data_IF_813030478038
#
_entry.id   IF_813030478038
#
_cell.length_a   1.000
_cell.length_b   1.000
_cell.length_c   1.000
_cell.angle_alpha   90.00
_cell.angle_beta   90.00
_cell.angle_gamma   90.00
#
_symmetry.space_group_name_H-M   'P 1'
#
loop_
_entity.id
_entity.type
_entity.pdbx_description
1 polymer ?
#
# COMPACT_ATOMS: atom_id res chain seq x y z
N UNK A 1 3.45 -1.62 9.19
CA UNK A 1 3.96 -0.25 8.81
C UNK A 1 3.11 0.51 8.69
N UNK A 2 3.21 1.46 9.57
CA UNK A 2 2.41 2.59 9.56
C UNK A 2 3.06 3.91 9.26
N UNK A 3 4.19 3.94 9.24
CA UNK A 3 4.89 5.56 9.15
C UNK A 3 4.78 6.55 9.94
N UNK A 4 4.07 6.15 11.14
CA UNK A 4 4.14 7.12 12.03
C UNK A 4 5.80 7.12 12.80
N UNK A 5 6.71 6.40 12.07
CA UNK A 5 8.29 6.39 12.58
C UNK A 5 9.12 7.56 11.38
N UNK A 6 7.99 8.30 10.96
CA UNK A 6 8.81 9.29 9.76
C UNK A 6 8.13 10.18 10.18
N UNK A 7 8.76 11.47 10.39
CA UNK A 7 8.59 12.91 10.68
C UNK A 7 8.34 13.90 9.70
N UNK A 8 7.23 13.93 9.50
CA UNK A 8 6.83 15.59 8.84
C UNK A 8 6.26 16.49 9.86
N UNK A 9 6.14 18.02 9.18
CA UNK A 9 5.64 19.09 9.49
C UNK A 9 4.34 18.97 9.31
N UNK A 10 3.39 19.52 10.13
CA UNK A 10 1.80 19.18 10.21
C UNK A 10 1.54 19.80 8.61
N UNK A 11 0.40 18.95 8.28
CA UNK A 11 -0.12 18.70 6.63
C UNK A 11 1.32 19.30 5.50
N UNK A 12 2.32 18.25 5.42
CA UNK A 12 3.16 18.26 4.66
C UNK A 12 3.65 16.77 3.91
N UNK A 13 4.34 16.71 3.00
CA UNK A 13 5.00 15.51 2.70
C UNK A 13 6.23 15.40 2.04
N UNK A 14 7.04 14.13 2.05
CA UNK A 14 8.01 14.09 1.48
C UNK A 14 7.76 13.36 0.34
N UNK A 15 8.80 13.83 -0.79
CA UNK A 15 8.66 13.36 -2.24
C UNK A 15 9.73 12.70 -3.38
N UNK A 16 11.16 12.84 -2.34
CA UNK A 16 12.01 12.40 -2.92
C UNK A 16 12.96 13.44 -3.35
N UNK A 17 12.51 14.83 -3.29
CA UNK A 17 13.55 16.23 -3.54
C UNK A 17 14.80 16.34 -2.89
N UNK A 18 14.99 15.40 -1.89
CA UNK A 18 16.22 15.23 -1.15
C UNK A 18 17.21 14.33 -1.72
N UNK A 19 17.05 13.80 -3.06
CA UNK A 19 17.51 12.91 -3.34
C UNK A 19 18.16 11.30 -2.65
N UNK A 20 17.29 10.84 -2.36
CA UNK A 20 17.92 9.73 -1.23
C UNK A 20 16.95 8.95 -1.95
N UNK A 21 15.70 8.67 -3.38
CA UNK A 21 15.72 7.74 -4.06
C UNK A 21 14.78 7.03 -3.42
N UNK A 22 14.10 7.13 -2.13
CA UNK A 22 13.17 6.46 -1.09
C UNK A 22 13.60 6.54 0.23
N UNK A 23 12.55 5.76 1.09
CA UNK A 23 12.67 5.92 2.28
C UNK A 23 12.32 4.58 3.42
N UNK A 24 13.09 4.68 4.62
CA UNK A 24 12.55 2.91 5.43
C UNK A 24 11.43 3.78 6.60
N UNK A 25 10.63 2.79 6.81
CA UNK A 25 9.26 2.47 7.56
C UNK A 25 9.00 1.29 7.71
N UNK A 26 9.23 1.33 9.53
CA UNK A 26 8.90 -0.73 10.04
C UNK A 26 9.70 -1.08 9.44
N UNK A 27 10.94 -1.00 9.24
CA UNK A 27 11.89 -2.32 8.56
C UNK A 27 11.66 -2.23 7.64
N UNK A 28 11.10 -1.73 6.37
CA UNK A 28 10.48 -1.67 5.20
C UNK A 28 11.38 -0.98 3.94
N UNK A 29 11.80 -0.99 3.23
CA UNK A 29 12.25 0.01 2.13
C UNK A 29 11.06 0.60 0.76
N UNK A 30 10.76 1.28 0.67
CA UNK A 30 10.10 1.93 -0.02
C UNK A 30 11.00 2.64 -1.12
N UNK A 31 10.80 2.59 -2.81
CA UNK A 31 11.27 3.02 -3.65
C UNK A 31 11.16 4.57 -4.14
N UNK A 32 11.63 5.46 -4.15
CA UNK A 32 11.18 6.87 -5.08
C UNK A 32 11.64 6.92 -6.11
N UNK A 33 10.90 7.60 -6.78
CA UNK A 33 11.70 8.13 -8.44
C UNK A 33 11.36 10.00 -8.25
N UNK A 34 12.28 10.67 -8.33
CA UNK A 34 12.21 12.09 -8.54
C UNK A 34 12.71 12.52 -9.57
N UNK A 35 12.26 13.13 -10.09
CA UNK A 35 12.97 13.56 -11.30
C UNK A 35 13.78 15.01 -11.53
N UNK A 36 15.03 15.37 -11.65
CA UNK A 36 15.40 16.60 -11.13
C UNK A 36 15.65 17.03 -12.25
N UNK A 37 15.24 17.27 -13.36
CA UNK A 37 15.40 18.00 -14.73
C UNK A 37 14.54 18.86 -14.73
N UNK A 38 12.67 18.16 -14.23
CA UNK A 38 11.55 18.73 -14.44
C UNK A 38 10.80 19.10 -12.58
N UNK A 39 11.99 18.37 -11.94
CA UNK A 39 11.34 19.08 -10.66
C UNK A 39 9.97 18.60 -10.15
N UNK A 40 9.35 17.10 -10.07
CA UNK A 40 8.93 16.48 -9.67
C UNK A 40 8.59 15.17 -9.38
N UNK A 41 7.92 14.52 -8.63
CA UNK A 41 7.57 13.68 -7.91
C UNK A 41 7.68 12.14 -9.61
N UNK A 42 8.34 11.59 -10.15
CA UNK A 42 7.75 10.61 -11.36
C UNK A 42 7.16 8.78 -11.05
N UNK A 43 7.35 8.95 -9.66
CA UNK A 43 6.88 7.17 -9.40
C UNK A 43 7.66 6.98 -8.05
N UNK A 44 6.66 5.43 -7.59
CA UNK A 44 7.58 4.68 -6.15
C UNK A 44 6.57 5.58 -5.54
N UNK A 45 6.86 5.42 -3.99
CA UNK A 45 6.01 6.06 -2.90
C UNK A 45 6.30 7.96 -2.34
N UNK A 46 5.74 8.00 -2.00
CA UNK A 46 5.81 9.46 -0.76
C UNK A 46 5.27 8.98 0.29
N UNK A 47 5.60 9.25 1.63
CA UNK A 47 4.52 9.71 2.47
C UNK A 47 4.06 11.05 3.14
N UNK A 48 2.94 11.37 3.57
CA UNK A 48 2.29 12.39 3.81
C UNK A 48 1.12 12.74 4.65
N UNK A 49 1.09 13.20 5.38
CA UNK A 49 0.11 13.72 6.53
C UNK A 49 -0.79 15.23 5.97
N UNK A 50 -1.17 14.84 4.53
CA UNK A 50 -1.68 16.28 4.22
C UNK A 50 -2.71 16.25 4.11
N UNK A 51 -4.39 16.81 5.01
CA UNK A 51 -5.07 17.21 5.42
C UNK A 51 -6.23 17.56 4.00
N UNK A 52 -5.56 17.82 2.74
CA UNK A 52 -6.26 18.66 1.95
C UNK A 52 -7.50 17.46 1.05
N UNK A 53 -8.85 17.65 1.44
CA UNK A 53 -9.99 16.49 0.35
C UNK A 53 -10.48 17.11 -0.01
N UNK A 54 -10.32 18.64 -0.63
CA UNK A 54 -11.00 19.49 -1.38
C UNK A 54 -10.85 19.92 -2.71
N UNK A 55 -9.17 20.12 -2.65
CA UNK A 55 -8.35 20.75 -4.00
C UNK A 55 -8.46 19.58 -5.17
N UNK A 56 -9.48 19.95 -5.91
CA UNK A 56 -9.00 18.59 -7.38
C UNK A 56 -8.19 19.23 -7.87
N UNK A 57 -7.71 18.10 -9.12
CA UNK A 57 -6.16 18.06 -9.84
C UNK A 57 -5.06 17.54 -9.35
N UNK A 58 -3.90 17.70 -10.44
CA UNK A 58 -2.65 17.44 -10.28
C UNK A 58 -1.73 17.52 -8.86
N UNK A 59 -2.11 19.01 -8.44
CA UNK A 59 -1.48 19.83 -7.43
C UNK A 59 -2.03 19.25 -6.14
N UNK A 60 -3.02 17.91 -5.73
CA UNK A 60 -3.34 17.61 -4.52
C UNK A 60 -3.25 16.30 -4.76
N UNK A 61 -1.63 15.38 -5.22
CA UNK A 61 -1.96 14.45 -5.38
C UNK A 61 -1.32 13.26 -4.19
N UNK A 62 -0.97 14.32 -3.41
CA UNK A 62 -0.39 13.78 -2.10
C UNK A 62 -1.31 13.20 -0.49
N UNK A 63 -2.67 13.99 -1.54
CA UNK A 63 -3.08 13.65 -0.52
C UNK A 63 -4.41 12.85 0.02
N UNK A 64 -4.62 11.59 0.82
CA UNK A 64 -5.21 10.89 0.79
C UNK A 64 -6.60 11.47 1.16
N UNK A 65 -7.76 10.80 0.12
CA UNK A 65 -9.35 11.34 0.18
C UNK A 65 -10.04 10.55 1.32
N UNK A 66 -9.31 10.78 2.66
CA UNK A 66 -9.95 10.57 4.15
C UNK A 66 -9.40 11.63 5.05
N UNK A 67 -7.97 12.51 4.27
CA UNK A 67 -7.68 13.69 4.92
C UNK A 67 -7.25 13.22 6.42
N UNK A 68 -6.82 11.87 6.91
CA UNK A 68 -5.96 11.38 7.82
C UNK A 68 -5.36 9.56 7.67
N UNK A 69 -4.51 9.59 8.02
CA UNK A 69 -4.01 8.07 8.04
C UNK A 69 -4.56 7.47 8.51
N UNK A 70 -4.66 6.05 8.32
CA UNK A 70 -5.31 4.90 8.52
C UNK A 70 -4.92 4.71 10.15
N UNK A 71 -6.12 3.84 10.78
CA UNK A 71 -6.56 3.99 11.77
C UNK A 71 -6.39 5.17 13.14
N UNK A 72 -6.69 6.32 12.64
CA UNK A 72 -6.03 7.50 13.04
C UNK A 72 -4.19 8.15 13.06
N UNK A 73 -3.48 7.14 12.37
CA UNK A 73 -2.21 7.42 12.05
C UNK A 73 -1.62 8.72 11.60
N UNK A 74 -0.47 9.46 12.04
CA UNK A 74 -0.18 10.64 11.28
C UNK A 74 -0.17 10.82 10.14
N UNK A 75 0.35 9.80 9.64
CA UNK A 75 1.25 9.83 8.16
C UNK A 75 0.47 8.74 7.49
N UNK A 76 1.00 8.70 6.17
CA UNK A 76 0.67 7.05 4.89
C UNK A 76 1.36 7.66 3.94
N UNK A 77 1.63 6.72 3.43
CA UNK A 77 2.18 6.46 2.17
C UNK A 77 1.32 6.56 0.57
N UNK A 78 1.33 7.48 -0.14
CA UNK A 78 0.99 7.72 -1.79
C UNK A 78 1.97 6.38 -2.33
N UNK A 79 0.77 5.86 -3.49
CA UNK A 79 2.00 5.26 -3.86
C UNK A 79 1.36 5.56 -6.21
N UNK A 80 2.45 5.95 -6.76
CA UNK A 80 2.28 6.16 -8.46
C UNK A 80 3.80 5.00 -9.45
N UNK A 81 2.75 4.01 -9.05
CA UNK A 81 3.37 3.26 -9.85
C UNK A 81 4.67 2.09 -8.70
N UNK A 82 5.64 1.50 -9.15
CA UNK A 82 6.60 0.71 -8.13
C UNK A 82 5.79 -0.26 -7.26
N UNK A 83 6.81 -1.23 -6.57
CA UNK A 83 6.77 -1.90 -5.41
C UNK A 83 7.45 -1.76 -4.03
N UNK A 84 7.14 -3.10 -2.96
CA UNK A 84 7.53 -2.55 -2.12
C UNK A 84 8.47 -4.31 -1.63
N UNK A 85 9.92 -4.16 -1.17
CA UNK A 85 10.74 -4.86 -0.56
C UNK A 85 11.20 -5.49 0.40
N UNK A 86 10.23 -6.10 0.77
CA UNK A 86 10.26 -6.79 2.52
C UNK A 86 11.98 -6.96 2.90
N UNK A 87 13.00 -7.57 1.99
CA UNK A 87 14.56 -7.94 2.04
C UNK A 87 14.14 -9.47 2.44
N UNK A 88 13.29 -10.11 2.88
CA UNK A 88 12.83 -11.48 2.94
C UNK A 88 11.94 -11.95 3.15
N UNK A 89 11.09 -13.25 2.62
CA UNK A 89 9.77 -13.67 2.77
C UNK A 89 8.88 -12.99 3.60
N UNK A 90 7.93 -12.72 3.75
CA UNK A 90 6.70 -12.52 4.93
C UNK A 90 5.44 -13.07 4.61
N UNK A 91 4.75 -13.84 5.42
CA UNK A 91 3.32 -13.99 5.27
C UNK A 91 3.06 -12.83 5.52
N UNK A 92 2.02 -12.02 4.74
CA UNK A 92 1.17 -11.04 4.88
C UNK A 92 0.01 -11.16 5.76
N UNK A 93 -0.57 -10.14 6.51
CA UNK A 93 -1.86 -10.27 7.06
C UNK A 93 -2.87 -9.14 6.24
N UNK A 94 -2.25 -8.26 6.08
CA UNK A 94 -3.37 -7.15 5.41
C UNK A 94 -2.73 -5.41 5.59
N UNK A 95 -3.02 -4.80 4.34
CA UNK A 95 -3.38 -3.34 4.20
C UNK A 95 -3.99 -2.83 4.39
N UNK A 96 -3.91 -1.14 4.61
CA UNK A 96 -5.19 -0.58 4.43
C UNK A 96 -4.75 0.09 3.24
N UNK A 97 -6.23 0.77 2.42
CA UNK A 97 -6.06 1.52 1.27
C UNK A 97 -7.13 2.40 1.20
N UNK A 98 -7.21 3.31 0.38
CA UNK A 98 -7.96 4.49 0.38
C UNK A 98 -7.53 5.60 -1.01
N UNK A 99 -8.59 6.25 -1.76
CA UNK A 99 -8.41 6.69 -2.92
C UNK A 99 -7.11 7.92 -2.17
N UNK A 100 -6.76 8.33 -3.25
CA UNK A 100 -6.21 9.92 -2.77
C UNK A 100 -7.01 10.45 -3.65
N UNK A 101 -7.38 11.76 -2.51
CA UNK A 101 -8.13 13.07 -3.16
C UNK A 101 -8.38 13.87 -4.08
N UNK A 102 -7.17 13.61 -5.67
CA UNK A 102 -7.59 13.34 -7.02
C UNK A 102 -7.97 12.43 -7.69
N UNK A 103 -7.77 11.12 -7.33
CA UNK A 103 -8.27 10.40 -7.91
C UNK A 103 -10.03 10.37 -7.83
N UNK A 104 -10.09 10.26 -6.06
CA UNK A 104 -11.41 10.24 -5.60
C UNK A 104 -12.51 11.61 -6.33
N UNK A 105 -11.71 12.66 -6.56
CA UNK A 105 -12.16 13.60 -7.07
C UNK A 105 -12.70 14.03 -8.72
N UNK A 106 -11.45 12.95 -9.05
CA UNK A 106 -11.55 13.09 -10.85
C UNK A 106 -12.61 12.31 -11.12
N UNK A 107 -12.91 11.24 -10.58
CA UNK A 107 -13.70 10.17 -10.44
C UNK A 107 -15.15 10.46 -10.39
N UNK A 108 -15.18 11.21 -9.49
CA UNK A 108 -16.57 12.16 -8.98
C UNK A 108 -17.03 13.24 -9.94
N UNK A 109 -16.02 13.91 -10.42
CA UNK A 109 -16.30 15.70 -10.78
C UNK A 109 -15.92 15.37 -12.12
N UNK A 110 -15.17 14.49 -12.97
CA UNK A 110 -14.77 15.02 -13.91
C UNK A 110 -13.15 15.64 -14.19
N UNK A 111 -12.46 15.58 -15.10
CA UNK A 111 -11.56 16.48 -15.58
C UNK A 111 -11.07 16.69 -16.56
N UNK A 112 -10.31 17.45 -17.26
CA UNK A 112 -9.81 17.92 -18.11
C UNK A 112 -9.15 15.89 -19.22
N UNK A 113 -9.15 15.27 -18.77
CA UNK A 113 -8.58 13.82 -18.80
C UNK A 113 -9.47 13.20 -18.66
N UNK A 114 -10.05 12.69 -17.48
CA UNK A 114 -10.68 12.01 -16.54
C UNK A 114 -12.33 12.03 -16.88
N UNK A 115 -13.13 11.24 -16.89
CA UNK A 115 -14.36 10.98 -17.15
C UNK A 115 -14.84 11.25 -15.64
N UNK A 116 -16.23 11.44 -15.57
CA UNK A 116 -17.53 11.47 -14.51
C UNK A 116 -17.83 9.83 -14.28
N UNK A 117 -17.55 9.12 -13.41
CA UNK A 117 -17.72 7.55 -13.37
C UNK A 117 -19.32 7.61 -13.04
N UNK A 118 -19.78 6.48 -14.20
CA UNK A 118 -21.67 6.20 -14.09
C UNK A 118 -21.83 7.30 -15.20
N UNK A 119 -20.87 8.07 -16.06
CA UNK A 119 -21.56 8.88 -17.63
C UNK A 119 -21.45 7.65 -18.33
N UNK A 120 -22.50 7.62 -19.29
CA UNK A 120 -22.09 6.57 -20.40
C UNK A 120 -20.79 7.86 -21.73
N UNK A 121 -20.72 8.68 -21.06
CA UNK A 121 -19.62 9.53 -22.21
C UNK A 121 -17.96 10.04 -21.83
N UNK A 122 -17.14 10.02 -22.40
CA UNK A 122 -15.71 10.17 -21.89
C UNK A 122 -16.07 11.87 -21.58
N UNK A 123 -14.83 12.31 -20.88
CA UNK A 123 -14.30 13.73 -20.56
C UNK A 123 -14.69 14.69 -21.93
N UNK A 124 -14.66 13.89 -23.07
CA UNK A 124 -15.09 15.05 -24.20
C UNK A 124 -16.45 15.02 -24.69
N UNK A 125 -17.12 14.11 -24.15
CA UNK A 125 -18.60 14.26 -24.12
C UNK A 125 -19.15 13.41 -25.33
N UNK A 126 -18.22 12.08 -25.81
CA UNK A 126 -18.48 11.38 -26.75
C UNK A 126 -18.79 9.74 -26.37
N UNK A 127 -19.65 8.72 -26.07
CA UNK A 127 -20.26 7.78 -25.88
C UNK A 127 -18.45 6.70 -25.67
N UNK A 128 -18.22 6.36 -24.64
CA UNK A 128 -17.41 5.76 -24.35
C UNK A 128 -17.03 4.52 -24.68
N UNK A 129 -19.14 3.34 -24.30
CA UNK A 129 -19.10 2.25 -24.80
C UNK A 129 -18.92 1.66 -22.75
N UNK A 130 -19.18 2.48 -22.24
CA UNK A 130 -19.01 1.35 -20.71
C UNK A 130 -20.58 1.29 -20.19
N UNK A 131 -21.72 2.18 -20.99
CA UNK A 131 -22.91 2.52 -20.34
C UNK A 131 -23.13 2.69 -18.65
N UNK A 132 -21.80 3.30 -18.71
CA UNK A 132 -22.07 4.07 -16.99
C UNK A 132 -21.34 3.22 -15.99
N UNK A 133 -21.01 1.68 -16.75
CA UNK A 133 -20.33 0.64 -15.49
C UNK A 133 -19.03 0.93 -15.53
N UNK A 134 -18.93 2.14 -14.84
CA UNK A 134 -17.29 2.54 -14.21
C UNK A 134 -16.97 1.64 -13.39
N UNK A 135 -15.52 1.38 -13.15
CA UNK A 135 -14.70 1.17 -11.91
C UNK A 135 -13.17 1.50 -11.96
N UNK A 136 -12.73 1.37 -10.97
CA UNK A 136 -10.91 1.65 -10.82
C UNK A 136 -10.69 0.61 -10.06
N UNK A 137 -9.69 -0.19 -10.06
CA UNK A 137 -9.06 -1.45 -9.21
C UNK A 137 -7.30 -0.98 -9.01
N UNK A 138 -7.46 -2.16 -7.85
CA UNK A 138 -5.86 -2.13 -7.86
C UNK A 138 -5.80 -4.05 -7.57
N UNK A 139 -4.82 -4.10 -8.49
CA UNK A 139 -4.17 -5.27 -8.47
C UNK A 139 -2.90 -5.71 -7.47
N UNK A 140 -2.38 -5.87 -6.31
CA UNK A 140 -2.18 -6.10 -5.62
C UNK A 140 -1.47 -7.67 -5.77
N UNK A 141 0.08 -7.58 -6.56
CA UNK A 141 0.38 -9.09 -6.77
C UNK A 141 1.63 -9.42 -5.84
N UNK A 142 1.38 -10.51 -5.43
CA UNK A 142 2.82 -10.78 -4.21
C UNK A 142 4.03 -11.74 -5.50
N UNK A 143 4.78 -11.83 -5.15
CA UNK A 143 6.33 -12.23 -5.83
C UNK A 143 7.09 -12.79 -4.37
N UNK A 144 7.40 -13.82 -4.83
CA UNK A 144 8.53 -14.63 -4.22
C UNK A 144 9.80 -14.37 -4.38
N UNK A 145 11.13 -15.03 -3.74
CA UNK A 145 12.35 -14.01 -3.67
C UNK A 145 12.59 -14.45 -5.14
N UNK A 146 12.63 -14.99 -5.96
CA UNK A 146 12.75 -15.38 -7.59
C UNK A 146 12.01 -14.52 -8.57
N UNK A 147 11.21 -13.52 -8.09
CA UNK A 147 10.13 -12.81 -8.87
C UNK A 147 8.90 -13.14 -9.44
N UNK A 148 8.58 -15.09 -9.02
CA UNK A 148 7.65 -15.48 -9.24
C UNK A 148 6.15 -15.42 -8.93
N UNK A 149 5.56 -14.53 -9.66
CA UNK A 149 4.10 -14.44 -9.27
C UNK A 149 3.24 -15.63 -8.36
N UNK A 150 3.29 -15.15 -6.87
CA UNK A 150 2.28 -16.36 -5.81
C UNK A 150 1.18 -16.29 -6.16
N UNK A 151 0.22 -15.12 -5.89
CA UNK A 151 -1.37 -14.85 -6.24
C UNK A 151 -1.39 -13.28 -6.22
N UNK A 152 -2.51 -12.82 -6.50
CA UNK A 152 -2.59 -11.61 -6.86
C UNK A 152 -4.20 -11.46 -6.24
N UNK A 153 -4.33 -9.92 -5.35
CA UNK A 153 -5.95 -9.84 -4.40
C UNK A 153 -5.98 -8.64 -5.18
N UNK A 154 -7.06 -8.51 -5.85
CA UNK A 154 -7.98 -7.45 -6.28
C UNK A 154 -9.32 -6.63 -5.64
N UNK A 155 -8.57 -5.42 -5.14
CA UNK A 155 -9.64 -4.28 -4.51
C UNK A 155 -9.84 -3.25 -5.72
N UNK A 156 -11.42 -2.81 -4.90
CA UNK A 156 -11.93 -1.81 -6.45
C UNK A 156 -11.93 -0.79 -5.11
N UNK A 157 -11.43 0.32 -5.67
CA UNK A 157 -11.38 1.57 -5.20
C UNK A 157 -12.36 2.59 -5.80
N UNK A 158 -13.11 2.01 -6.82
CA UNK A 158 -14.58 2.69 -7.16
C UNK A 158 -15.62 1.48 -8.21
N UNK A 159 -16.78 1.22 -8.01
CA UNK A 159 -17.60 0.05 -8.33
C UNK A 159 -18.45 1.21 -9.11
N UNK A 160 -19.00 0.66 -9.89
CA UNK A 160 -20.60 1.38 -10.55
C UNK A 160 -21.31 0.55 -11.82
N UNK A 161 -20.76 -0.94 -11.11
CA UNK A 161 -21.64 -2.02 -12.07
C UNK A 161 -22.84 -2.49 -11.54
N UNK A 162 -22.98 -1.99 -10.26
CA UNK A 162 -24.50 -2.34 -9.50
C UNK A 162 -25.57 -2.29 -10.13
N UNK A 163 -26.47 -3.09 -10.01
CA UNK A 163 -27.75 -3.19 -10.69
C UNK A 163 -28.43 -2.24 -9.99
N UNK A 164 -28.10 -1.84 -8.67
CA UNK A 164 -29.22 -1.14 -8.03
C UNK A 164 -27.79 0.08 -7.77
N UNK A 165 -27.81 1.23 -8.35
CA UNK A 165 -26.71 2.15 -8.19
C UNK A 165 -26.97 3.16 -7.11
N UNK A 166 -27.79 3.23 -6.36
CA UNK A 166 -27.36 2.99 -4.84
C UNK A 166 -26.48 2.69 -3.85
N UNK A 167 -25.75 1.20 -4.43
CA UNK A 167 -24.79 0.66 -3.79
C UNK A 167 -23.19 1.03 -5.16
N UNK A 168 -23.17 1.91 -5.76
CA UNK A 168 -22.04 2.68 -6.43
C UNK A 168 -21.13 2.81 -5.72
N UNK A 169 -19.96 3.25 -5.77
CA UNK A 169 -19.34 3.57 -4.92
C UNK A 169 -17.62 4.46 -5.37
N UNK A 170 -17.08 5.06 -4.62
CA UNK A 170 -15.80 5.66 -4.89
C UNK A 170 -15.37 5.60 -3.14
N UNK A 171 -14.31 5.05 -2.98
CA UNK A 171 -13.56 4.57 -1.65
C UNK A 171 -13.42 5.66 -0.98
N UNK A 172 -13.99 6.02 -0.22
CA UNK A 172 -13.71 7.73 0.85
C UNK A 172 -13.48 7.27 1.91
N UNK A 173 -13.28 5.80 2.85
CA UNK A 173 -12.80 5.66 4.15
C UNK A 173 -11.66 4.69 4.23
N UNK A 174 -10.87 4.19 4.47
CA UNK A 174 -9.81 3.08 4.99
C UNK A 174 -10.17 1.89 4.72
N UNK A 175 -10.29 1.25 3.88
CA UNK A 175 -10.67 -0.42 3.67
C UNK A 175 -9.67 -1.26 3.82
N UNK A 176 -9.70 -2.10 4.92
CA UNK A 176 -8.82 -3.29 5.27
C UNK A 176 -8.92 -4.27 4.29
N UNK A 177 -7.70 -4.66 3.07
CA UNK A 177 -7.82 -5.76 2.38
C UNK A 177 -6.96 -6.70 2.92
N UNK A 178 -7.66 -7.42 2.77
CA UNK A 178 -6.62 -9.01 3.18
C UNK A 178 -5.81 -9.66 2.09
N UNK A 179 -4.73 -9.63 2.84
CA UNK A 179 -3.32 -10.02 1.57
C UNK A 179 -2.97 -11.65 1.86
N UNK A 180 -3.64 -12.50 2.90
CA UNK A 180 -3.13 -13.68 3.67
C UNK A 180 -3.33 -14.59 2.08
N UNK A 181 -3.87 -14.31 0.98
CA UNK A 181 -3.95 -14.95 -0.31
C UNK A 181 -3.00 -15.47 -1.02
N UNK A 182 -2.10 -14.53 -0.88
CA UNK A 182 -0.81 -14.14 -1.60
C UNK A 182 -0.44 -15.05 -1.39
N UNK A 183 0.35 -16.10 0.52
CA UNK A 183 1.22 -16.32 0.66
C UNK A 183 2.45 -16.03 1.12
N UNK A 184 3.48 -16.80 1.61
CA UNK A 184 5.07 -15.79 1.35
C UNK A 184 4.90 -14.92 0.29
N UNK A 185 5.61 -13.62 0.29
CA UNK A 185 6.39 -13.03 -0.86
C UNK A 185 7.68 -12.25 -0.22
N UNK A 186 8.04 -12.17 -0.84
CA UNK A 186 9.13 -11.19 -0.86
C UNK A 186 9.20 -9.70 -1.13
N UNK A 187 8.55 -9.42 -2.46
CA UNK A 187 7.77 -8.32 -2.85
C UNK A 187 6.06 -7.98 -3.43
N UNK A 188 5.76 -7.11 -2.80
CA UNK A 188 4.77 -6.60 -3.60
C UNK A 188 4.85 -5.49 -4.78
N UNK A 189 3.94 -6.02 -5.77
CA UNK A 189 3.80 -5.50 -7.23
C UNK A 189 2.12 -4.50 -7.34
N UNK A 190 2.12 -3.42 -7.52
CA UNK A 190 0.95 -2.56 -7.92
C UNK A 190 0.39 -2.27 -8.69
N UNK A 191 -0.74 -2.42 -9.33
CA UNK A 191 -1.03 -1.67 -10.82
C UNK A 191 -2.68 -1.95 -10.66
N UNK A 192 -2.62 -0.58 -11.04
CA UNK A 192 -4.02 0.46 -11.35
C UNK A 192 -4.81 -0.06 -12.69
N UNK A 193 -5.36 -0.37 -13.01
CA UNK A 193 -6.66 -0.25 -14.22
C UNK A 193 -8.06 0.42 -13.72
N UNK A 194 -8.49 0.75 -14.81
CA UNK A 194 -9.77 1.79 -14.81
C UNK A 194 -10.32 1.37 -16.33
N UNK A 195 -11.76 1.97 -16.15
CA UNK A 195 -12.79 1.82 -17.57
C UNK A 195 -12.72 2.89 -18.05
N UNK A 196 -11.98 4.28 -17.74
CA UNK A 196 -11.58 5.26 -18.39
C UNK A 196 -10.24 5.03 -18.83
N UNK A 197 -10.34 4.70 -19.95
CA UNK A 197 -9.37 4.43 -21.28
C UNK A 197 -9.14 5.57 -22.09
N UNK A 198 -8.09 6.42 -22.54
CA UNK A 198 -7.46 7.12 -23.41
C UNK A 198 -6.26 6.46 -24.37
N UNK A 199 -6.00 7.46 -25.09
CA UNK A 199 -5.19 7.09 -25.94
C UNK A 199 -3.60 6.94 -25.59
N UNK A 200 -3.54 7.25 -24.45
CA UNK A 200 -1.89 6.89 -23.40
C UNK A 200 -2.38 6.24 -21.95
N UNK A 201 -3.18 5.51 -22.10
CA UNK A 201 -3.60 4.48 -20.98
C UNK A 201 -4.54 5.09 -20.00
N UNK A 202 -4.56 4.48 -19.07
CA UNK A 202 -5.47 5.52 -17.72
C UNK A 202 -6.00 6.40 -17.91
N UNK A 203 -6.88 7.18 -17.81
CA UNK A 203 -7.24 8.62 -17.68
C UNK A 203 -7.65 8.79 -16.37
N UNK A 204 -7.95 8.24 -15.30
CA UNK A 204 -8.23 7.86 -13.94
C UNK A 204 -6.72 8.14 -13.41
N UNK A 205 -6.56 8.99 -12.70
CA UNK A 205 -5.06 9.38 -11.91
C UNK A 205 -5.05 8.37 -11.27
N UNK A 206 -3.63 7.74 -11.41
CA UNK A 206 -3.17 6.42 -11.33
C UNK A 206 -2.51 6.44 -10.11
N UNK A 207 -2.92 6.52 -8.67
CA UNK A 207 -2.61 6.81 -7.70
C UNK A 207 -3.61 6.34 -6.25
N UNK A 208 -3.02 6.21 -5.41
CA UNK A 208 -3.86 5.27 -4.15
C UNK A 208 -2.88 5.70 -3.11
N UNK A 209 -3.78 5.83 -1.63
CA UNK A 209 -2.91 5.81 -1.04
C UNK A 209 -2.84 4.33 0.23
N UNK A 210 -2.15 4.44 0.75
CA UNK A 210 -1.90 2.87 1.81
C UNK A 210 -1.04 3.29 3.06
N UNK A 211 -1.69 2.04 4.18
CA UNK A 211 -1.23 2.24 5.27
C UNK A 211 -1.52 1.47 6.20
N UNK A 212 -0.75 1.36 7.56
CA UNK A 212 -0.88 -0.01 8.47
C UNK A 212 -0.82 -1.45 7.54
N UNK A 213 0.07 -1.70 7.22
CA UNK A 213 0.49 -3.46 6.25
C UNK A 213 0.95 -3.94 7.38
N UNK A 214 0.36 -4.84 7.75
CA UNK A 214 0.91 -5.93 8.33
C UNK A 214 1.23 -7.53 8.40
N UNK A 215 2.37 -7.68 8.90
CA UNK A 215 2.69 -8.99 8.26
C UNK A 215 3.07 -9.94 9.78
N UNK A 216 3.35 -11.19 9.75
CA UNK A 216 3.64 -12.42 10.63
C UNK A 216 4.95 -12.01 10.72
N UNK A 217 5.45 -11.04 12.28
CA UNK A 217 6.62 -10.89 12.81
C UNK A 217 6.90 -12.51 12.98
N UNK A 218 8.60 -13.27 12.53
CA UNK A 218 8.86 -14.47 12.94
C UNK A 218 8.55 -14.40 14.22
N UNK A 219 7.86 -14.81 15.26
CA UNK A 219 7.98 -15.08 16.57
C UNK A 219 9.09 -16.10 16.37
N UNK A 220 10.33 -15.65 17.42
CA UNK A 220 11.30 -16.72 17.90
C UNK A 220 10.28 -17.26 18.64
N UNK A 221 9.95 -18.44 18.14
CA UNK A 221 9.33 -19.85 19.02
C UNK A 221 10.72 -19.94 20.40
N UNK A 222 10.08 -18.77 21.31
CA UNK A 222 11.25 -18.92 22.82
C UNK A 222 10.60 -20.81 23.03
N UNK A 223 12.01 -20.81 22.84
CA UNK A 223 12.29 -22.56 22.86
C UNK A 223 12.20 -21.99 24.30
N UNK A 224 10.74 -22.83 25.24
CA UNK A 224 10.69 -22.61 26.66
C UNK A 224 11.74 -24.00 26.77
N UNK A 225 12.85 -23.66 27.25
CA UNK A 225 13.65 -24.50 27.96
C UNK A 225 12.80 -25.05 29.61
N UNK A 226 11.95 -25.48 29.62
CA UNK A 226 11.16 -26.48 30.34
C UNK A 226 12.56 -27.24 31.00
N UNK A 227 13.01 -26.88 32.31
CA UNK A 227 13.30 -27.71 33.01
C UNK A 227 15.34 -28.23 32.57
N UNK A 228 15.61 -27.00 32.18
CA UNK A 228 17.35 -27.58 32.22
C UNK A 228 17.93 -27.38 33.52
N UNK A 229 18.16 -28.84 33.84
CA UNK A 229 19.38 -28.60 35.42
C UNK A 229 20.28 -28.52 34.71
N UNK A 230 20.99 -27.43 35.56
CA UNK A 230 22.90 -27.66 35.43
C UNK A 230 23.39 -28.77 36.87
N UNK A 231 24.02 -29.12 36.60
CA UNK A 231 25.18 -29.98 37.44
C UNK A 231 26.33 -30.41 37.57
N UNK A 232 27.24 -30.35 38.42
CA UNK A 232 26.78 -29.77 39.74
C UNK A 232 26.75 -28.47 39.71
N UNK A 233 25.50 -28.09 40.93
CA UNK A 233 25.88 -26.64 41.58
C UNK A 233 26.29 -26.18 43.11
N UNK A 234 27.43 -25.56 43.17
CA UNK A 234 28.25 -25.22 42.41
C UNK A 234 29.21 -25.84 41.42
N UNK A 235 29.70 -25.91 40.07
CA UNK A 235 30.49 -26.39 39.33
C UNK A 235 31.82 -25.85 39.21
N UNK A 236 32.71 -26.98 39.41
CA UNK A 236 34.20 -26.97 39.26
C UNK A 236 34.80 -26.67 38.03
N UNK A 237 34.58 -26.31 37.18
CA UNK A 237 34.23 -25.81 35.62
C UNK A 237 34.09 -27.05 35.25
N UNK A 238 33.29 -27.93 34.84
CA UNK A 238 32.80 -28.90 34.59
C UNK A 238 31.22 -28.93 34.88
N UNK A 239 30.70 -28.86 33.74
CA UNK A 239 29.08 -29.34 33.84
C UNK A 239 28.44 -29.87 33.16
N UNK A 240 27.29 -30.61 32.97
CA UNK A 240 26.49 -30.92 32.37
C UNK A 240 24.94 -30.85 32.25
N UNK A 241 24.59 -30.50 31.30
CA UNK A 241 23.40 -29.71 30.56
C UNK A 241 22.55 -31.28 30.19
N UNK A 242 20.91 -31.42 31.07
CA UNK A 242 19.85 -32.22 30.82
C UNK A 242 19.24 -31.76 30.09
N UNK A 243 18.47 -32.02 28.95
CA UNK A 243 17.56 -31.87 28.29
C UNK A 243 16.38 -33.21 28.65
N UNK A 244 15.23 -32.74 28.43
CA UNK A 244 13.78 -33.81 28.49
C UNK A 244 14.30 -34.94 26.90
N UNK A 245 15.06 -34.84 26.18
CA UNK A 245 15.70 -35.36 24.98
C UNK A 245 16.68 -35.91 25.13
N UNK A 246 16.96 -36.03 26.27
CA UNK A 246 18.91 -36.61 26.32
C UNK A 246 19.65 -35.62 26.44
N UNK A 247 20.80 -36.25 26.95
CA UNK A 247 22.25 -35.76 27.56
C UNK A 247 22.89 -35.27 26.44
N UNK A 248 23.35 -33.78 26.20
CA UNK A 248 24.31 -33.14 25.24
C UNK A 248 25.45 -32.95 25.88
N UNK A 249 26.36 -33.89 25.72
CA UNK A 249 27.85 -33.37 26.20
C UNK A 249 28.63 -32.43 24.98
#
# INVERSE_FOLDING_TARGET
VTFDDLTLAPNTYWDGSDSTFGFTSGGVYFENSYNFDWDYWSGGFIYSNSTDVTTAGYTNDFSAYTGIGGNSSQNYAVNYGGGIDFGTEKTLGSIQITNTTYAALSMLNGDSFGKVFGSVNDAQGNPDGTNGEDWFRLLIIGKDAQSNTTDTVIFYLADYRFADSLQDYIVNTWETVDLTPLGEVQFLEFELQSTDLGSFGINTPAYFALDNISYATASLNKLSIANQEVYPNPSTGKFTVKSEDGQIN
#
